data_IF_817947476724
#
_entry.id   IF_817947476724
#
_cell.length_a   1.000
_cell.length_b   1.000
_cell.length_c   1.000
_cell.angle_alpha   90.00
_cell.angle_beta   90.00
_cell.angle_gamma   90.00
#
_symmetry.space_group_name_H-M   'P 1'
#
loop_
_entity.id
_entity.type
_entity.pdbx_description
1 polymer ?
#
# COMPACT_ATOMS: atom_id res chain seq x y z
N UNK A 1 -9.53 7.26 11.08
CA UNK A 1 -8.81 6.35 12.17
C UNK A 1 -8.16 7.03 12.55
N UNK A 2 -8.55 5.87 13.97
CA UNK A 2 -7.44 6.28 15.46
C UNK A 2 -6.18 6.03 15.12
N UNK A 3 -5.59 7.08 15.65
CA UNK A 3 -3.68 6.57 15.78
C UNK A 3 -3.66 7.66 14.78
N UNK A 4 -4.02 7.54 13.45
CA UNK A 4 -3.19 8.70 12.38
C UNK A 4 -2.31 9.74 13.03
N UNK A 5 -1.15 9.70 12.21
CA UNK A 5 -0.46 10.88 12.83
C UNK A 5 -0.48 11.89 11.80
N UNK A 6 -1.30 13.03 12.04
CA UNK A 6 -2.17 13.75 11.15
C UNK A 6 -1.41 14.42 10.71
N UNK A 7 -0.21 15.00 11.59
CA UNK A 7 0.91 16.06 10.63
C UNK A 7 1.51 15.51 9.63
N UNK A 8 1.87 14.08 9.26
CA UNK A 8 2.40 13.57 8.36
C UNK A 8 1.63 12.62 7.84
N UNK A 9 0.29 12.95 7.52
CA UNK A 9 -0.67 11.70 6.85
C UNK A 9 -0.60 12.37 5.65
N UNK A 10 -0.93 11.27 4.52
CA UNK A 10 -0.63 11.89 2.89
C UNK A 10 -1.97 10.75 2.20
N UNK A 11 -2.03 11.27 1.58
CA UNK A 11 -3.29 10.39 0.67
C UNK A 11 -2.59 9.84 -0.14
N UNK A 12 -2.61 8.71 -0.82
CA UNK A 12 -2.16 8.12 -1.93
C UNK A 12 -3.34 7.77 -2.72
N UNK A 13 -2.78 7.25 -3.96
CA UNK A 13 -3.85 6.52 -4.80
C UNK A 13 -4.42 5.37 -4.64
N UNK A 14 -5.58 5.79 -5.18
CA UNK A 14 -6.66 4.13 -4.78
C UNK A 14 -6.79 3.81 -3.63
N UNK A 15 -7.13 4.69 -3.09
CA UNK A 15 -7.91 4.61 -1.63
C UNK A 15 -6.67 3.97 -0.46
N UNK A 16 -5.25 4.09 -0.87
CA UNK A 16 -4.14 3.95 0.06
C UNK A 16 -3.82 6.12 0.66
N UNK A 17 -3.12 5.69 2.18
CA UNK A 17 -2.78 6.57 2.80
C UNK A 17 -1.83 6.07 3.53
N UNK A 18 -0.75 7.43 3.94
CA UNK A 18 0.53 6.95 4.97
C UNK A 18 0.18 7.81 6.16
N UNK A 19 1.33 7.77 6.75
CA UNK A 19 1.88 8.65 7.64
C UNK A 19 3.03 8.18 7.96
N UNK A 20 3.81 9.02 8.96
CA UNK A 20 5.55 8.29 9.82
C UNK A 20 5.13 7.50 10.24
N UNK A 21 4.34 6.65 10.47
CA UNK A 21 4.10 5.47 11.41
C UNK A 21 3.33 4.00 10.92
N UNK A 22 2.57 3.95 9.77
CA UNK A 22 1.86 2.91 9.24
C UNK A 22 1.23 3.47 7.67
N UNK A 23 0.95 2.78 7.01
CA UNK A 23 0.35 2.67 5.65
C UNK A 23 -1.28 2.22 6.13
N UNK A 24 -2.34 2.93 5.77
CA UNK A 24 -3.24 2.28 5.59
C UNK A 24 -3.60 2.38 4.67
N UNK A 25 -5.20 1.25 4.20
CA UNK A 25 -6.36 0.97 2.80
C UNK A 25 -7.74 1.44 3.57
N UNK A 26 -8.28 2.26 2.68
CA UNK A 26 -9.75 2.58 3.15
C UNK A 26 -10.17 2.40 4.41
N UNK A 27 -9.06 2.95 5.15
CA UNK A 27 -9.21 3.30 7.20
C UNK A 27 -8.23 2.03 7.93
N UNK A 28 -8.09 1.19 6.88
CA UNK A 28 -7.24 -0.19 7.82
C UNK A 28 -5.88 -0.27 7.79
N UNK A 29 -5.12 -0.03 8.79
CA UNK A 29 -4.02 -0.19 8.79
C UNK A 29 -3.26 -1.64 7.71
N UNK A 30 -2.49 -1.38 7.29
CA UNK A 30 -1.30 -2.42 6.54
C UNK A 30 0.00 -2.91 7.10
N UNK A 31 0.34 -3.13 8.36
CA UNK A 31 1.24 -3.41 9.41
C UNK A 31 2.49 -4.08 8.76
N UNK A 32 2.79 -5.18 7.62
CA UNK A 32 3.53 -5.20 7.01
C UNK A 32 4.12 -4.65 5.92
N UNK A 33 3.82 -3.46 5.57
CA UNK A 33 4.15 -2.31 4.78
C UNK A 33 5.55 -1.52 5.19
N UNK A 34 6.59 -1.43 4.66
CA UNK A 34 7.12 -0.63 4.33
C UNK A 34 7.02 1.09 3.93
N UNK A 35 7.33 1.67 5.08
CA UNK A 35 6.70 3.24 4.62
C UNK A 35 7.36 3.56 3.83
N UNK A 36 8.64 3.89 3.78
CA UNK A 36 9.58 4.21 2.97
C UNK A 36 9.41 4.33 1.95
N UNK A 37 9.57 2.87 1.03
CA UNK A 37 9.20 2.55 -0.31
C UNK A 37 8.01 2.40 -0.41
N UNK A 38 6.96 2.05 0.06
CA UNK A 38 5.31 2.32 -0.35
C UNK A 38 4.79 2.81 -1.15
N UNK A 39 4.57 2.76 -2.66
CA UNK A 39 3.82 3.61 -3.19
C UNK A 39 2.58 2.83 -3.98
N UNK A 40 1.56 3.51 -4.45
CA UNK A 40 0.38 3.32 -4.72
C UNK A 40 0.32 3.48 -6.66
N UNK A 41 -0.56 2.41 -7.29
CA UNK A 41 -0.27 2.65 -8.59
C UNK A 41 -1.72 2.36 -9.41
N UNK A 42 -2.25 3.05 -10.34
CA UNK A 42 -3.33 2.23 -10.96
C UNK A 42 -3.26 1.66 -12.24
N UNK A 43 -3.74 0.19 -12.26
CA UNK A 43 -3.98 -0.38 -13.66
C UNK A 43 -2.61 -1.60 -13.58
N UNK A 44 -1.84 -1.54 -12.42
CA UNK A 44 -0.49 -2.55 -12.57
C UNK A 44 -0.47 -3.83 -12.35
N UNK A 45 0.65 -3.98 -13.29
CA UNK A 45 0.44 -5.96 -12.96
C UNK A 45 1.64 -6.41 -13.29
N UNK A 46 1.37 -7.59 -12.61
CA UNK A 46 3.25 -8.39 -13.26
C UNK A 46 2.68 -9.49 -14.44
N UNK A 47 3.98 -9.82 -15.31
CA UNK A 47 3.19 -10.01 -16.35
C UNK A 47 3.31 -11.64 -16.46
N UNK A 48 4.17 -12.75 -15.75
CA UNK A 48 4.38 -13.83 -15.48
C UNK A 48 4.77 -14.48 -14.20
N UNK A 49 3.38 -14.93 -13.17
CA UNK A 49 2.17 -15.11 -13.66
C UNK A 49 1.67 -13.43 -13.70
N UNK A 50 0.34 -12.91 -14.18
CA UNK A 50 0.08 -12.15 -14.44
C UNK A 50 -0.65 -11.96 -13.14
N UNK A 51 -0.38 -10.78 -12.15
CA UNK A 51 -0.73 -10.69 -10.96
C UNK A 51 -1.20 -9.39 -11.16
N UNK A 52 -2.57 -8.52 -10.60
CA UNK A 52 -2.94 -7.16 -10.18
C UNK A 52 -2.22 -6.95 -8.93
N UNK A 53 -1.18 -5.52 -8.89
CA UNK A 53 -1.15 -4.79 -8.00
C UNK A 53 -2.09 -3.53 -7.57
N UNK A 54 -2.16 -2.86 -6.76
CA UNK A 54 -2.20 -1.23 -6.54
C UNK A 54 -1.21 -0.36 -5.83
N UNK A 55 -0.38 -1.51 -5.11
CA UNK A 55 0.77 -0.83 -4.78
C UNK A 55 1.95 -1.93 -4.24
N UNK A 56 2.75 -1.06 -4.10
CA UNK A 56 3.55 -1.83 -3.49
C UNK A 56 4.94 -1.21 -2.63
N UNK A 57 5.74 -1.88 -2.54
CA UNK A 57 7.20 -1.38 -1.49
C UNK A 57 8.29 -2.31 -1.91
N UNK A 58 9.43 -2.48 -1.01
CA UNK A 58 10.71 -2.89 -1.72
C UNK A 58 10.31 -4.51 -0.89
N UNK A 59 9.69 -4.95 -0.27
CA UNK A 59 9.45 -6.01 0.21
C UNK A 59 8.22 -6.59 -0.56
N UNK A 60 7.01 -6.20 -1.03
CA UNK A 60 5.66 -6.88 -1.06
C UNK A 60 5.13 -6.41 -2.52
N UNK A 61 4.04 -6.95 -2.94
CA UNK A 61 2.94 -6.48 -3.88
C UNK A 61 1.66 -6.37 -2.87
N UNK A 62 0.88 -5.58 -3.37
CA UNK A 62 -0.47 -5.57 -2.54
C UNK A 62 -1.74 -4.73 -3.33
N UNK A 63 -2.81 -5.39 -3.46
CA UNK A 63 -3.97 -5.50 -3.98
C UNK A 63 -5.27 -5.26 -3.10
N UNK A 64 -5.76 -4.32 -3.34
CA UNK A 64 -6.84 -3.80 -2.45
C UNK A 64 -6.63 -4.06 -0.53
N UNK A 65 -5.50 -3.55 -0.30
CA UNK A 65 -4.61 -3.57 0.97
C UNK A 65 -4.52 -4.67 1.40
N UNK A 66 -4.61 -6.00 0.58
CA UNK A 66 -3.76 -7.36 0.89
C UNK A 66 -2.47 -7.59 0.06
N UNK A 67 -1.42 -8.55 0.93
CA UNK A 67 -0.61 -9.03 0.40
C UNK A 67 -0.37 -9.48 -0.91
N UNK A 68 -0.17 -9.38 -2.16
CA UNK A 68 -0.33 -10.37 -3.01
C UNK A 68 1.14 -10.39 -3.92
N UNK A 69 1.79 -11.55 -3.49
CA UNK A 69 3.17 -11.23 -4.16
C UNK A 69 2.99 -12.60 -5.15
N UNK A 70 4.47 -12.38 -6.34
CA UNK A 70 4.72 -13.46 -6.67
C UNK A 70 5.21 -14.49 -7.04
N UNK A 71 4.93 -15.80 -6.94
CA UNK A 71 5.44 -16.77 -6.85
C UNK A 71 6.55 -17.15 -8.04
#
# INVERSE_FOLDING_TARGET
>A
VLGVDIKTFESLDNGYAKDKKNIYYEGKKIRKADIETFSAYYGARLEEPIIHYDAKDKKNYYYEGNIVNKK
#
